data_IF_430917842612
#
_entry.id   IF_430917842612
#
_cell.length_a   1.000
_cell.length_b   1.000
_cell.length_c   1.000
_cell.angle_alpha   90.00
_cell.angle_beta   90.00
_cell.angle_gamma   90.00
#
_symmetry.space_group_name_H-M   'P 1'
#
loop_
_entity.id
_entity.type
_entity.pdbx_description
1 polymer ?
#
# COMPACT_ATOMS: atom_id res chain seq x y z
N UNK A 1 1.89 15.12 -21.46
CA UNK A 1 1.29 13.95 -21.36
C UNK A 1 0.92 13.69 -19.98
N UNK A 2 -0.35 14.01 -19.60
CA UNK A 2 0.06 13.95 -17.59
C UNK A 2 0.10 12.80 -17.51
N UNK A 3 0.55 11.76 -16.51
CA UNK A 3 0.24 10.38 -16.36
C UNK A 3 -0.83 9.92 -15.35
N UNK A 4 -2.13 10.69 -15.36
CA UNK A 4 -3.25 10.71 -14.58
C UNK A 4 -3.73 9.21 -14.64
N UNK A 5 -3.66 8.15 -15.84
CA UNK A 5 -4.35 7.20 -15.75
C UNK A 5 -3.19 6.18 -14.27
N UNK A 6 -2.28 6.46 -14.51
CA UNK A 6 -1.26 5.77 -13.43
C UNK A 6 -1.62 5.86 -12.21
N UNK A 7 -1.73 7.19 -11.99
CA UNK A 7 -2.14 8.07 -10.51
C UNK A 7 -3.25 7.81 -10.32
N UNK A 8 -4.44 7.64 -10.81
CA UNK A 8 -6.04 7.60 -10.76
C UNK A 8 -5.76 5.82 -10.03
N UNK A 9 -5.38 5.13 -10.82
CA UNK A 9 -5.62 3.87 -10.33
C UNK A 9 -4.53 3.42 -9.00
N UNK A 10 -3.80 4.06 -8.35
CA UNK A 10 -3.13 4.19 -7.09
C UNK A 10 -4.07 5.20 -6.20
N UNK A 11 -4.32 6.07 -6.52
CA UNK A 11 -5.30 6.93 -5.57
C UNK A 11 -7.10 5.89 -5.19
N UNK A 12 -7.41 5.50 -6.31
CA UNK A 12 -8.68 4.88 -5.93
C UNK A 12 -8.96 4.08 -4.95
N UNK A 13 -7.71 2.92 -4.53
CA UNK A 13 -7.70 2.43 -3.22
C UNK A 13 -7.23 3.03 -2.11
N UNK A 14 -6.87 4.19 -2.29
CA UNK A 14 -6.34 5.16 -1.20
C UNK A 14 -7.70 5.75 -0.32
N UNK A 15 -8.31 6.27 -1.33
CA UNK A 15 -10.44 7.17 -1.32
C UNK A 15 -11.08 5.99 -0.82
N UNK A 16 -11.29 5.35 -1.67
CA UNK A 16 -12.18 4.54 -1.46
C UNK A 16 -12.56 2.79 -0.79
N UNK A 17 -11.02 2.25 -0.31
CA UNK A 17 -10.62 1.02 -0.02
C UNK A 17 -10.91 0.00 -1.21
N UNK A 18 -10.93 -1.27 -0.54
CA UNK A 18 -11.06 -2.31 -1.04
C UNK A 18 -10.35 -3.34 -0.92
N UNK A 19 -10.44 -4.60 -1.83
CA UNK A 19 -9.49 -6.15 -2.13
C UNK A 19 -8.97 -5.93 -3.39
N UNK A 20 -7.73 -5.69 -3.50
CA UNK A 20 -6.81 -5.41 -4.63
C UNK A 20 -6.67 -7.23 -5.35
N UNK A 21 -7.58 -7.49 -6.09
CA UNK A 21 -6.67 -8.52 -6.59
C UNK A 21 -5.25 -8.34 -7.54
N UNK A 22 -4.62 -9.34 -7.65
CA UNK A 22 -3.39 -9.51 -8.11
C UNK A 22 -3.53 -9.72 -9.53
N UNK A 23 -2.72 -9.01 -10.51
CA UNK A 23 -2.71 -8.82 -12.23
C UNK A 23 -2.47 -10.09 -12.55
N UNK A 24 -1.78 -10.93 -11.56
CA UNK A 24 -1.68 -12.75 -11.82
C UNK A 24 -1.57 -13.19 -10.80
N UNK A 25 -0.52 -13.83 -10.27
CA UNK A 25 -1.21 -15.09 -9.05
C UNK A 25 -1.19 -14.75 -7.40
N UNK A 26 0.15 -13.60 -7.38
CA UNK A 26 -0.45 -13.11 -5.54
C UNK A 26 0.64 -12.00 -5.21
N UNK A 27 0.25 -11.25 -4.68
CA UNK A 27 1.02 -9.62 -4.25
C UNK A 27 2.10 -10.30 -3.59
N UNK A 28 3.21 -9.91 -3.70
CA UNK A 28 4.39 -9.87 -2.95
C UNK A 28 4.39 -8.93 -1.40
N UNK A 29 4.83 -9.16 -0.29
CA UNK A 29 4.19 -8.47 0.43
C UNK A 29 5.49 -8.34 1.24
N UNK A 30 6.06 -7.17 1.54
CA UNK A 30 7.08 -7.57 2.56
C UNK A 30 7.06 -7.77 3.90
N UNK A 31 7.83 -8.69 4.17
CA UNK A 31 7.85 -9.02 6.12
C UNK A 31 8.82 -8.53 6.67
N UNK A 32 10.25 -8.92 6.84
CA UNK A 32 11.36 -8.87 7.80
C UNK A 32 12.31 -8.43 6.83
N UNK A 33 11.82 -7.91 5.66
CA UNK A 33 12.70 -7.01 4.65
C UNK A 33 13.13 -5.31 4.70
N UNK A 34 14.45 -4.89 4.90
CA UNK A 34 14.82 -3.81 5.48
C UNK A 34 14.12 -2.66 4.11
N UNK A 35 13.10 -2.04 4.46
CA UNK A 35 12.88 -0.67 3.25
C UNK A 35 13.80 0.36 3.44
N UNK A 36 14.17 1.27 2.19
CA UNK A 36 14.90 2.32 2.34
C UNK A 36 13.90 3.77 3.20
N UNK A 37 14.86 4.91 3.50
CA UNK A 37 14.18 6.22 3.87
C UNK A 37 13.07 6.82 3.60
N UNK A 38 12.05 5.85 2.53
CA UNK A 38 10.73 6.63 2.26
C UNK A 38 10.00 5.40 2.41
N UNK A 39 10.46 4.10 3.27
CA UNK A 39 9.21 3.24 3.34
C UNK A 39 9.29 1.83 1.68
N UNK A 40 10.05 2.47 0.50
CA UNK A 40 9.92 1.60 -0.23
C UNK A 40 10.56 1.08 -0.73
N UNK A 41 10.22 -0.52 -1.51
CA UNK A 41 11.31 -1.45 -1.38
C UNK A 41 12.66 -1.21 -2.65
N UNK A 42 13.73 -1.26 -2.62
CA UNK A 42 14.67 -0.91 -3.96
C UNK A 42 14.15 -1.83 -5.54
N UNK A 43 14.25 -1.34 -6.45
CA UNK A 43 13.83 -1.73 -7.73
C UNK A 43 14.51 -3.44 -7.94
N UNK A 44 14.19 -4.42 -7.95
CA UNK A 44 14.88 -5.55 -8.61
C UNK A 44 15.45 -6.05 -7.17
N UNK A 45 15.30 -5.90 -6.24
CA UNK A 45 15.33 -6.09 -4.78
C UNK A 45 14.95 -7.65 -4.80
N UNK A 46 14.37 -8.06 -4.95
CA UNK A 46 13.61 -9.51 -5.20
C UNK A 46 14.13 -11.05 -5.97
N UNK A 47 14.59 -9.93 -7.20
CA UNK A 47 15.72 -10.69 -8.15
C UNK A 47 16.90 -10.91 -7.74
N UNK A 48 17.26 -9.91 -6.98
CA UNK A 48 18.88 -9.86 -6.34
C UNK A 48 18.90 -10.79 -5.00
N UNK A 49 18.16 -10.81 -4.58
CA UNK A 49 17.19 -11.81 -2.80
C UNK A 49 17.71 -13.31 -3.26
N UNK A 50 16.58 -13.72 -4.84
CA UNK A 50 16.47 -15.17 -5.13
C UNK A 50 17.82 -15.57 -5.91
N UNK A 51 18.77 -14.73 -6.27
CA UNK A 51 20.41 -15.29 -6.64
C UNK A 51 20.72 -15.20 -5.52
N UNK A 52 20.69 -15.14 -4.44
CA UNK A 52 21.53 -16.00 -3.19
C UNK A 52 21.38 -17.57 -2.72
N UNK A 53 22.25 -18.30 -2.98
CA UNK A 53 22.05 -19.55 -1.98
C UNK A 53 21.63 -19.55 -0.63
N UNK A 54 21.86 -18.69 0.01
CA UNK A 54 20.60 -18.73 1.21
C UNK A 54 19.28 -18.32 1.15
N UNK A 55 18.56 -17.50 -0.08
CA UNK A 55 17.36 -17.79 0.03
C UNK A 55 16.80 -18.11 -1.40
N UNK A 56 15.55 -18.36 -1.13
CA UNK A 56 14.89 -19.48 -1.78
C UNK A 56 13.04 -19.10 -1.40
N UNK A 57 12.38 -19.24 -2.59
CA UNK A 57 10.62 -19.17 -2.44
C UNK A 57 9.94 -20.52 -2.62
N UNK A 58 9.15 -20.40 -1.94
CA UNK A 58 8.79 -21.55 -0.95
C UNK A 58 7.40 -21.64 -0.25
N UNK A 59 6.82 -22.49 0.10
CA UNK A 59 5.61 -22.59 1.00
C UNK A 59 6.47 -23.65 2.55
N UNK A 60 6.08 -22.50 3.63
CA UNK A 60 6.97 -23.01 4.92
C UNK A 60 5.66 -22.89 5.49
N UNK A 61 5.50 -23.98 6.66
CA UNK A 61 4.18 -24.06 7.21
C UNK A 61 2.88 -23.54 7.32
N UNK A 62 2.33 -23.66 5.75
CA UNK A 62 1.50 -23.00 5.23
C UNK A 62 1.82 -21.38 4.68
N UNK A 63 2.77 -20.70 5.06
CA UNK A 63 2.81 -19.13 4.46
C UNK A 63 4.04 -20.05 3.13
N UNK A 64 3.36 -18.98 1.92
CA UNK A 64 3.71 -19.00 0.45
C UNK A 64 4.33 -17.75 1.05
N UNK A 65 6.00 -17.72 0.67
CA UNK A 65 6.97 -16.37 0.26
C UNK A 65 7.98 -16.40 0.24
N UNK A 66 8.78 -15.72 0.06
CA UNK A 66 10.12 -15.64 -0.45
C UNK A 66 10.98 -15.60 1.35
N UNK A 67 11.98 -16.85 1.64
CA UNK A 67 12.70 -17.17 2.39
C UNK A 67 13.51 -17.28 2.64
N UNK A 68 14.67 -16.22 3.81
CA UNK A 68 16.36 -16.34 3.58
C UNK A 68 16.27 -17.75 4.96
N UNK A 69 17.65 -18.67 4.94
CA UNK A 69 18.12 -19.38 5.45
C UNK A 69 19.09 -18.95 6.63
N UNK A 70 18.97 -18.62 7.50
CA UNK A 70 19.73 -18.77 8.75
C UNK A 70 20.67 -19.57 9.61
N UNK A 71 21.47 -19.19 11.07
CA UNK A 71 21.65 -19.91 11.43
C UNK A 71 20.92 -20.33 12.28
N UNK A 72 19.77 -19.51 12.82
CA UNK A 72 19.00 -19.71 13.62
C UNK A 72 17.52 -20.27 13.15
N UNK A 73 17.24 -20.05 12.04
CA UNK A 73 16.36 -21.44 11.01
C UNK A 73 15.47 -20.34 9.81
N UNK A 74 14.83 -20.60 9.91
CA UNK A 74 14.43 -19.57 8.46
C UNK A 74 13.58 -18.10 8.57
N UNK A 75 13.89 -17.33 8.18
CA UNK A 75 13.45 -16.32 8.33
C UNK A 75 12.41 -15.63 6.84
N UNK A 76 11.02 -15.15 7.01
CA UNK A 76 9.98 -14.78 6.02
C UNK A 76 10.50 -13.39 5.58
N UNK A 77 11.26 -12.99 4.37
CA UNK A 77 12.13 -11.99 3.60
C UNK A 77 10.16 -11.06 2.62
N UNK A 78 9.41 -12.12 2.33
CA UNK A 78 8.01 -11.44 1.92
C UNK A 78 7.21 -12.67 1.42
N UNK A 79 5.67 -12.30 1.93
CA UNK A 79 4.63 -13.30 2.28
C UNK A 79 3.84 -13.22 0.73
N UNK A 80 3.50 -14.20 0.39
CA UNK A 80 2.24 -14.28 -1.45
C UNK A 80 1.24 -13.95 -0.80
N UNK A 81 0.95 -12.97 -0.70
CA UNK A 81 -1.34 -13.07 -0.62
C UNK A 81 -1.71 -12.89 -1.96
N UNK A 82 -2.82 -13.71 -1.95
CA UNK A 82 -3.73 -13.87 -2.89
C UNK A 82 -4.62 -12.50 -3.18
N UNK A 83 -4.91 -12.00 -1.54
CA UNK A 83 -5.65 -10.62 -1.95
C UNK A 83 -5.03 -9.77 -0.58
N UNK A 84 -4.83 -8.54 -1.00
CA UNK A 84 -4.17 -7.47 -0.11
C UNK A 84 -6.04 -6.87 -0.37
N UNK A 85 -6.29 -6.59 1.15
CA UNK A 85 -7.33 -5.34 1.74
C UNK A 85 -6.67 -4.15 1.86
N UNK A 86 -7.32 -3.24 1.24
CA UNK A 86 -6.84 -1.66 1.71
C UNK A 86 -7.76 -1.24 2.28
N UNK A 87 -7.82 -1.11 3.87
CA UNK A 87 -8.25 0.08 4.20
C UNK A 87 -8.44 1.68 3.60
N UNK A 88 -9.59 2.31 3.81
CA UNK A 88 -9.37 4.00 3.60
C UNK A 88 -8.26 4.43 4.54
N UNK A 89 -7.03 4.86 3.90
CA UNK A 89 -6.31 6.12 4.62
C UNK A 89 -6.67 7.04 4.92
N UNK A 90 -7.38 7.98 3.78
CA UNK A 90 -8.25 9.18 4.10
C UNK A 90 -9.27 9.24 3.45
N UNK A 91 -10.00 9.98 4.40
CA UNK A 91 -11.73 10.21 4.38
C UNK A 91 -11.61 11.39 3.99
N UNK A 92 -11.09 11.70 2.60
CA UNK A 92 -11.22 12.94 1.80
C UNK A 92 -12.35 13.38 1.39
N UNK A 93 -13.16 12.46 1.23
CA UNK A 93 -14.90 12.80 0.94
C UNK A 93 -15.62 13.33 2.63
N UNK A 94 -15.12 13.13 3.65
CA UNK A 94 -15.83 13.69 4.96
C UNK A 94 -14.92 14.92 5.07
N UNK A 95 -13.87 14.94 4.87
CA UNK A 95 -12.96 16.41 5.01
C UNK A 95 -13.35 17.42 4.03
N UNK A 96 -13.36 17.13 3.19
CA UNK A 96 -14.00 17.74 1.80
C UNK A 96 -15.62 18.62 2.21
N UNK A 97 -16.55 17.97 2.79
CA UNK A 97 -17.48 18.04 3.23
C UNK A 97 -17.74 18.76 4.22
N UNK A 98 -17.16 18.48 5.58
CA UNK A 98 -16.64 19.03 6.51
C UNK A 98 -16.13 20.76 6.45
N UNK A 99 -15.01 20.92 5.12
CA UNK A 99 -14.62 22.23 4.92
C UNK A 99 -15.48 22.88 3.50
N UNK A 100 -16.30 22.31 2.54
CA UNK A 100 -17.45 22.68 2.41
C UNK A 100 -18.68 23.39 3.20
N UNK A 101 -19.27 22.62 4.10
CA UNK A 101 -20.47 23.05 5.21
C UNK A 101 -19.42 24.41 6.39
N UNK A 102 -18.15 24.26 6.44
CA UNK A 102 -17.30 25.49 7.65
C UNK A 102 -17.05 26.10 6.58
N UNK A 103 -16.85 26.55 5.24
CA UNK A 103 -16.81 27.71 4.52
C UNK A 103 -18.15 28.32 3.81
N UNK A 104 -19.22 27.24 3.38
CA UNK A 104 -20.29 27.59 3.15
C UNK A 104 -20.97 28.47 4.74
N UNK A 105 -20.81 27.74 4.97
CA UNK A 105 -21.66 28.60 6.46
C UNK A 105 -20.70 29.57 6.86
N UNK A 106 -19.60 29.94 7.06
CA UNK A 106 -18.88 31.28 6.81
C UNK A 106 -18.86 32.70 6.25
N UNK A 107 -19.33 31.81 4.75
CA UNK A 107 -19.37 32.71 3.83
C UNK A 107 -20.93 33.28 4.00
N UNK A 108 -22.03 32.48 4.02
CA UNK A 108 -23.10 32.87 3.98
C UNK A 108 -23.56 33.67 5.19
N UNK A 109 -22.40 33.33 6.02
CA UNK A 109 -23.24 34.34 7.30
C UNK A 109 -22.96 35.64 7.28
N UNK A 110 -20.98 36.07 6.72
CA UNK A 110 -20.56 36.79 5.92
C UNK A 110 -21.83 38.00 5.44
N UNK A 111 -22.23 37.19 4.30
CA UNK A 111 -22.93 37.74 3.14
C UNK A 111 -24.43 38.07 3.60
N UNK A 112 -25.06 37.51 4.92
CA UNK A 112 -26.21 37.80 5.67
C UNK A 112 -25.82 38.79 6.32
N UNK A 113 -24.47 39.96 6.93
CA UNK A 113 -24.51 40.33 7.32
C UNK A 113 -24.32 40.20 9.29
N UNK A 114 -24.11 38.97 9.62
CA UNK A 114 -23.62 38.42 11.08
C UNK A 114 -22.20 38.59 11.08
N UNK A 115 -21.86 39.28 11.96
CA UNK A 115 -20.18 39.42 12.48
C UNK A 115 -20.17 38.01 13.11
#
# INVERSE_FOLDING_TARGET
>A
MFNQGIQAEYLKWVVDGGTRKPKNKAHVLPASIRRNKYGNIPRGKVKKLLQRSDVFSGKVKGVSGIYQRTRRGLKLLFAYKAEVKHEPQYRFREVAEKRVRQTLVRNFTVAMGGR
#
